data_IF_992958251118
#
_entry.id   IF_992958251118
#
_cell.length_a   1.000
_cell.length_b   1.000
_cell.length_c   1.000
_cell.angle_alpha   90.00
_cell.angle_beta   90.00
_cell.angle_gamma   90.00
#
_symmetry.space_group_name_H-M   'P 1'
#
loop_
_entity.id
_entity.type
_entity.pdbx_description
1 polymer ?
#
# COMPACT_ATOMS: atom_id res chain seq x y z
N UNK A 1 7.49 18.46 1.98
CA UNK A 1 7.68 17.18 2.63
C UNK A 1 6.26 16.26 2.26
N UNK A 2 5.07 16.60 2.95
CA UNK A 2 4.13 15.44 2.94
C UNK A 2 3.94 14.89 1.27
N UNK A 3 3.73 15.63 0.39
CA UNK A 3 3.99 15.12 -0.94
C UNK A 3 5.12 13.95 -1.42
N UNK A 4 6.13 14.02 -0.46
CA UNK A 4 7.09 13.27 -0.94
C UNK A 4 6.72 11.60 -0.43
N UNK A 5 6.46 11.85 0.55
CA UNK A 5 5.92 10.49 1.71
C UNK A 5 4.33 9.92 0.96
N UNK A 6 3.49 10.70 0.54
CA UNK A 6 2.97 9.94 -0.17
C UNK A 6 2.82 9.34 -1.25
N UNK A 7 4.14 9.84 -2.19
CA UNK A 7 4.28 9.01 -3.11
C UNK A 7 4.95 7.97 -3.09
N UNK A 8 5.88 8.17 -1.98
CA UNK A 8 6.77 6.88 -1.28
C UNK A 8 5.50 5.30 -1.09
N UNK A 9 4.48 5.86 -0.12
CA UNK A 9 3.76 4.91 0.36
C UNK A 9 2.85 4.69 -0.62
N UNK A 10 2.22 5.94 -2.19
CA UNK A 10 1.76 5.15 -2.88
C UNK A 10 2.99 3.80 -3.87
N UNK A 11 4.14 4.25 -3.99
CA UNK A 11 5.21 3.33 -4.74
C UNK A 11 5.11 2.00 -4.08
N UNK A 12 5.39 2.14 -2.49
CA UNK A 12 5.23 0.57 -2.29
C UNK A 12 3.87 -0.21 -1.52
N UNK A 13 2.98 0.25 -1.93
CA UNK A 13 1.55 -0.25 -2.11
C UNK A 13 1.50 -1.00 -3.89
N UNK A 14 1.71 -0.07 -4.63
CA UNK A 14 2.04 -0.51 -6.12
C UNK A 14 3.18 -1.58 -5.97
N UNK A 15 3.70 -1.86 -5.24
CA UNK A 15 5.19 -2.79 -5.52
C UNK A 15 4.51 -3.92 -4.77
N UNK A 16 4.07 -3.82 -3.29
CA UNK A 16 2.99 -5.28 -2.85
C UNK A 16 1.89 -5.65 -4.04
N UNK A 17 1.28 -4.62 -4.92
CA UNK A 17 0.28 -5.12 -5.30
C UNK A 17 1.00 -5.87 -6.74
N UNK A 18 1.84 -5.30 -7.86
CA UNK A 18 2.63 -5.85 -8.68
C UNK A 18 3.43 -7.01 -8.55
N UNK A 19 3.84 -7.38 -6.92
CA UNK A 19 4.64 -8.66 -6.78
C UNK A 19 3.53 -9.69 -6.45
N UNK A 20 2.11 -9.21 -5.96
CA UNK A 20 0.79 -10.35 -6.04
C UNK A 20 0.31 -10.67 -7.43
N UNK A 21 0.35 -9.92 -8.00
CA UNK A 21 -0.26 -9.65 -10.05
C UNK A 21 0.84 -10.87 -10.35
N UNK A 22 2.28 -10.83 -10.08
CA UNK A 22 3.30 -11.77 -10.82
C UNK A 22 3.03 -13.21 -10.24
N UNK A 23 2.74 -13.45 -8.75
CA UNK A 23 2.20 -14.76 -8.09
C UNK A 23 0.64 -15.18 -8.56
N UNK A 24 0.17 -14.62 -9.15
CA UNK A 24 -1.35 -14.62 -10.10
C UNK A 24 -1.09 -15.06 -10.88
N UNK A 25 0.18 -14.62 -11.62
CA UNK A 25 0.05 -15.07 -13.35
C UNK A 25 0.80 -16.40 -13.33
N UNK A 26 2.03 -16.57 -11.83
CA UNK A 26 2.43 -17.97 -12.10
C UNK A 26 1.72 -19.04 -11.59
N UNK A 27 1.15 -18.57 -11.10
CA UNK A 27 -0.36 -19.84 -10.12
C UNK A 27 -1.23 -19.84 -10.44
N UNK A 28 -1.67 -18.72 -11.38
CA UNK A 28 -2.99 -18.58 -12.21
C UNK A 28 -4.26 -18.54 -10.96
N UNK A 29 -4.74 -18.84 -10.26
CA UNK A 29 -5.58 -18.17 -9.02
C UNK A 29 -5.23 -17.87 -7.75
N UNK A 30 -5.68 -16.78 -7.14
CA UNK A 30 -5.22 -16.46 -5.98
C UNK A 30 -6.65 -16.47 -5.18
N UNK A 31 -6.60 -17.31 -3.88
CA UNK A 31 -7.75 -17.42 -2.98
C UNK A 31 -8.40 -16.26 -2.10
N UNK A 32 -9.53 -16.16 -1.89
CA UNK A 32 -9.93 -15.32 -0.99
C UNK A 32 -9.26 -15.14 -0.02
N UNK A 33 -9.08 -16.30 0.90
CA UNK A 33 -8.08 -15.15 2.36
C UNK A 33 -6.88 -14.59 1.14
N UNK A 34 -6.04 -14.90 0.72
CA UNK A 34 -4.86 -14.25 -0.19
C UNK A 34 -5.38 -12.74 -0.65
N UNK A 35 -6.37 -12.27 -1.62
CA UNK A 35 -6.72 -11.28 -1.96
C UNK A 35 -7.25 -10.67 -0.19
N UNK A 36 -7.97 -10.99 0.67
CA UNK A 36 -8.11 -10.28 1.63
C UNK A 36 -7.26 -9.62 2.24
N UNK A 37 -5.80 -10.41 2.20
CA UNK A 37 -4.50 -9.76 3.32
C UNK A 37 -3.91 -9.03 2.16
N UNK A 38 -3.97 -9.06 0.88
CA UNK A 38 -3.64 -8.67 -0.39
C UNK A 38 -4.16 -6.76 0.14
N UNK A 39 -5.54 -6.73 0.12
CA UNK A 39 -5.96 -5.84 0.50
C UNK A 39 -6.24 -5.08 1.52
N UNK A 40 -5.59 -5.72 3.16
CA UNK A 40 -5.31 -5.51 4.34
C UNK A 40 -3.99 -4.39 4.26
N UNK A 41 -2.90 -5.46 3.63
CA UNK A 41 -1.56 -4.84 3.36
C UNK A 41 -1.45 -3.42 2.86
N UNK A 42 -2.42 -3.32 1.72
CA UNK A 42 -1.97 -2.31 0.96
C UNK A 42 -3.04 -1.02 1.59
N UNK A 43 -4.43 -1.21 2.26
CA UNK A 43 -4.86 -0.67 3.22
C UNK A 43 -3.92 -0.19 4.32
N UNK A 44 -3.21 -0.68 5.37
CA UNK A 44 -2.61 -0.54 6.32
C UNK A 44 -1.32 0.23 5.84
N UNK A 45 -0.76 0.07 4.99
CA UNK A 45 0.70 0.97 4.43
C UNK A 45 0.08 2.26 4.09
N UNK A 46 -1.20 2.50 2.97
CA UNK A 46 -2.33 3.79 2.91
C UNK A 46 -2.43 4.38 4.20
N UNK A 47 -2.72 3.72 5.08
CA UNK A 47 -3.60 4.15 6.35
C UNK A 47 -2.59 4.82 7.15
N UNK A 48 -1.51 4.31 7.25
CA UNK A 48 -0.11 4.72 7.88
C UNK A 48 0.74 5.92 7.52
N UNK A 49 0.73 6.27 6.28
CA UNK A 49 1.22 7.23 5.25
C UNK A 49 0.12 8.68 5.98
N UNK A 50 -0.89 8.02 5.65
CA UNK A 50 -1.91 9.27 6.11
C UNK A 50 -2.43 9.64 7.49
N UNK A 51 -1.72 8.92 8.00
CA UNK A 51 -1.72 9.37 9.31
C UNK A 51 -0.62 9.90 9.99
N UNK A 52 1.01 9.52 9.39
CA UNK A 52 1.33 10.32 9.64
C UNK A 52 1.65 11.83 8.79
N UNK A 53 0.64 12.22 7.72
CA UNK A 53 0.07 13.51 7.21
C UNK A 53 -0.42 14.14 8.30
N UNK A 54 -1.30 13.31 9.03
CA UNK A 54 -2.41 14.42 9.52
C UNK A 54 -1.50 15.08 11.13
N UNK A 55 -0.05 14.19 11.31
CA UNK A 55 0.52 13.85 12.30
C UNK A 55 1.97 15.20 12.06
N UNK A 56 1.65 15.61 10.95
CA UNK A 56 3.10 16.85 10.47
C UNK A 56 2.02 17.96 11.06
N UNK A 57 3.44 18.85 11.62
CA UNK A 57 2.56 19.85 12.03
C UNK A 57 2.07 21.02 10.91
N UNK A 58 0.93 21.67 10.92
CA UNK A 58 0.75 22.76 10.33
C UNK A 58 2.10 23.81 10.42
N UNK A 59 2.94 23.94 9.71
CA UNK A 59 3.94 24.70 9.57
C UNK A 59 2.70 26.60 9.26
N UNK A 60 3.65 26.95 10.10
CA UNK A 60 2.71 28.68 10.54
C UNK A 60 3.83 29.58 10.06
#
# INVERSE_FOLDING_TARGET
>A
MSDTLENEAIAEALAVIDQSLERVHERGMLTSSEVSDLLLDVRLLLAGAALEREAAPAAN
#
